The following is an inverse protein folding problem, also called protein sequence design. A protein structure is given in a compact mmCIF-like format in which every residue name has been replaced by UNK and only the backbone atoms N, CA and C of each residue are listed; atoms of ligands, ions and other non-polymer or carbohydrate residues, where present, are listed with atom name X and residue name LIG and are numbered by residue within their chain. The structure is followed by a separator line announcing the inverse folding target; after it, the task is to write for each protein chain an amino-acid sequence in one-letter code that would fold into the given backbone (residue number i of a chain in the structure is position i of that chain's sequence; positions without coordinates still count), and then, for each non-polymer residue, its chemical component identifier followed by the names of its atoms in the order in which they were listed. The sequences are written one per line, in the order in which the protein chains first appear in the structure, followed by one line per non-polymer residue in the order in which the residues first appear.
data_IF_551901721436
#
_entry.id   IF_551901721436
#
_cell.length_a   1.000
_cell.length_b   1.000
_cell.length_c   1.000
_cell.angle_alpha   90.00
_cell.angle_beta   90.00
_cell.angle_gamma   90.00
#
_symmetry.space_group_name_H-M   'P 1'
#
loop_
_entity.id
_entity.type
_entity.pdbx_description
1 polymer ?
#
# COMPACT_ATOMS: atom_id res chain seq x y z
N UNK A 1 -0.80 -22.27 14.71
CA UNK A 1 0.43 -22.29 13.88
C UNK A 1 -0.40 -20.65 12.62
N UNK A 2 0.46 -19.67 13.12
CA UNK A 2 -0.27 -18.20 12.66
C UNK A 2 0.15 -17.81 11.19
N UNK A 3 0.47 -19.12 10.02
CA UNK A 3 1.22 -19.14 8.78
C UNK A 3 0.26 -18.60 7.71
N UNK A 4 -1.32 -19.45 8.25
CA UNK A 4 -2.32 -18.98 7.18
C UNK A 4 -3.13 -17.31 7.24
N UNK A 5 -2.66 -16.49 7.69
CA UNK A 5 -3.07 -15.20 7.25
C UNK A 5 -1.98 -13.95 7.17
N UNK A 6 -1.62 -14.45 6.23
CA UNK A 6 -0.29 -13.35 5.30
C UNK A 6 -0.85 -13.37 4.23
N UNK A 7 -0.88 -12.32 3.31
CA UNK A 7 -0.58 -12.35 1.70
C UNK A 7 0.44 -11.71 1.37
N UNK A 8 1.26 -12.13 0.44
CA UNK A 8 2.27 -11.36 -0.65
C UNK A 8 2.02 -10.48 -2.00
N UNK A 9 2.24 -9.31 -1.37
CA UNK A 9 2.44 -8.32 -3.06
C UNK A 9 3.57 -7.85 -3.70
N UNK A 10 3.06 -7.38 -4.84
CA UNK A 10 4.32 -6.87 -5.20
C UNK A 10 4.72 -5.71 -5.51
N UNK A 11 5.32 -5.16 -5.07
CA UNK A 11 5.45 -3.13 -5.27
C UNK A 11 6.22 -3.05 -6.42
N UNK A 12 5.62 -2.21 -7.40
CA UNK A 12 6.76 -1.99 -8.19
C UNK A 12 6.80 -0.16 -8.18
N UNK A 13 8.53 0.16 -7.97
CA UNK A 13 8.63 1.63 -8.55
C UNK A 13 9.16 1.76 -10.03
N UNK A 14 8.48 2.99 -10.11
CA UNK A 14 8.77 3.07 -11.36
C UNK A 14 9.50 4.98 -11.38
N UNK A 15 10.89 4.79 -11.91
CA UNK A 15 11.58 6.29 -12.12
C UNK A 15 10.67 7.24 -12.95
N UNK A 16 10.33 8.06 -12.32
CA UNK A 16 9.50 9.30 -13.27
C UNK A 16 10.63 10.61 -13.98
N UNK A 17 10.76 10.69 -13.00
CA UNK A 17 12.31 11.55 -12.97
C UNK A 17 13.36 11.24 -12.29
N UNK A 18 14.55 11.71 -13.06
CA UNK A 18 16.49 11.61 -12.32
C UNK A 18 17.20 13.05 -12.29
N UNK A 19 17.37 13.46 -11.43
CA UNK A 19 18.38 14.64 -10.88
C UNK A 19 19.58 14.37 -10.72
N UNK A 20 20.58 14.33 -11.56
CA UNK A 20 22.01 13.92 -11.41
C UNK A 20 22.42 15.29 -10.73
N UNK A 21 22.95 14.89 -9.30
CA UNK A 21 23.20 15.48 -8.18
C UNK A 21 25.15 16.46 -8.33
N UNK A 22 25.37 15.37 -9.25
CA UNK A 22 27.30 15.67 -9.82
C UNK A 22 27.22 16.43 -11.22
N UNK A 23 26.72 16.77 -12.01
CA UNK A 23 26.61 17.02 -13.41
C UNK A 23 25.13 18.15 -13.71
N UNK A 24 24.45 17.88 -12.76
CA UNK A 24 23.24 19.18 -12.84
C UNK A 24 22.16 18.32 -14.33
N UNK A 25 22.55 17.46 -14.62
CA UNK A 25 21.39 16.41 -15.93
C UNK A 25 20.38 16.76 -14.80
N UNK A 26 19.21 16.38 -15.64
CA UNK A 26 17.47 16.58 -15.36
C UNK A 26 17.05 15.72 -16.41
N UNK A 27 16.59 14.54 -16.30
CA UNK A 27 15.64 13.78 -16.83
C UNK A 27 14.29 13.87 -16.25
N UNK A 28 13.49 14.30 -17.00
CA UNK A 28 12.11 14.50 -17.21
C UNK A 28 11.02 14.06 -17.14
N UNK A 29 11.65 12.72 -17.80
CA UNK A 29 10.34 11.44 -17.79
C UNK A 29 10.90 10.49 -17.81
N UNK A 30 10.28 9.40 -17.67
CA UNK A 30 10.21 7.84 -17.60
C UNK A 30 11.17 7.32 -19.22
N UNK A 31 10.76 8.38 -20.29
CA UNK A 31 11.32 7.54 -21.59
C UNK A 31 12.94 8.45 -21.30
N UNK A 32 13.40 9.32 -20.65
CA UNK A 32 14.77 9.68 -20.64
C UNK A 32 15.56 9.27 -19.75
N UNK A 33 14.64 8.56 -18.48
CA UNK A 33 15.71 7.52 -18.34
C UNK A 33 15.94 6.64 -18.78
N UNK A 34 14.99 5.54 -19.22
CA UNK A 34 14.81 4.51 -20.04
C UNK A 34 16.39 4.90 -21.09
N UNK A 35 15.73 6.00 -22.08
CA UNK A 35 17.04 6.40 -22.84
C UNK A 35 18.60 6.41 -22.40
N UNK A 36 18.73 7.00 -21.05
CA UNK A 36 20.22 7.31 -20.41
C UNK A 36 20.60 6.39 -20.06
N UNK A 37 19.50 4.90 -20.05
CA UNK A 37 20.36 3.19 -19.27
C UNK A 37 20.17 3.38 -18.07
N UNK A 38 19.43 3.85 -17.56
CA UNK A 38 18.93 3.66 -16.09
C UNK A 38 17.89 3.12 -15.89
N UNK A 39 18.06 2.22 -14.38
CA UNK A 39 17.14 0.92 -14.17
C UNK A 39 15.53 2.10 -13.72
N UNK A 40 15.08 1.88 -14.54
CA UNK A 40 14.01 2.34 -14.72
C UNK A 40 12.54 1.73 -13.59
N UNK A 41 13.37 0.41 -13.08
CA UNK A 41 11.87 -0.34 -12.27
C UNK A 41 12.96 -1.18 -10.85
N UNK A 42 11.78 -0.95 -9.80
CA UNK A 42 12.74 -1.60 -8.90
C UNK A 42 11.15 -1.98 -8.28
N UNK A 43 11.07 -3.85 -7.65
CA UNK A 43 10.21 -4.40 -7.28
C UNK A 43 10.79 -4.81 -5.69
N UNK A 44 9.67 -4.78 -5.13
CA UNK A 44 9.96 -5.06 -3.78
C UNK A 44 8.80 -5.91 -3.33
N UNK A 45 8.74 -7.43 -2.64
CA UNK A 45 7.90 -8.12 -2.21
C UNK A 45 7.72 -8.01 -1.04
N UNK A 46 6.68 -7.08 -0.69
CA UNK A 46 6.20 -7.29 0.60
C UNK A 46 4.90 -8.10 1.11
N UNK A 47 5.34 -8.60 2.42
CA UNK A 47 4.47 -9.80 3.14
C UNK A 47 3.70 -9.25 4.06
N UNK A 48 1.95 -8.64 4.21
CA UNK A 48 1.29 -7.90 5.12
C UNK A 48 0.33 -9.05 5.95
N UNK A 49 0.51 -8.99 6.91
CA UNK A 49 -0.71 -9.53 7.37
C UNK A 49 -1.83 -9.20 6.88
N UNK A 50 -3.15 -10.16 6.70
CA UNK A 50 -4.42 -10.08 6.18
C UNK A 50 -5.30 -8.84 7.11
N UNK A 51 -4.82 -8.91 8.62
CA UNK A 51 -5.40 -7.95 9.50
C UNK A 51 -4.67 -6.36 10.25
N UNK A 52 -3.42 -6.27 9.48
CA UNK A 52 -3.19 -4.87 9.48
C UNK A 52 -4.08 -4.22 9.34
N UNK A 53 -4.62 -3.62 10.07
CA UNK A 53 -5.55 -2.44 9.69
C UNK A 53 -6.90 -2.52 10.27
N UNK A 54 -7.15 -3.89 10.79
CA UNK A 54 -8.51 -4.23 11.04
C UNK A 54 -8.87 -4.02 12.27
N UNK A 55 -7.48 -3.98 13.52
CA UNK A 55 -7.90 -3.13 14.68
C UNK A 55 -8.28 -2.01 14.68
N UNK A 56 -7.99 -1.07 13.57
CA UNK A 56 -8.65 0.87 13.46
C UNK A 56 -9.77 0.39 13.55
N UNK A 57 -10.65 -0.48 12.92
CA UNK A 57 -12.27 -0.58 12.27
C UNK A 57 -13.03 -0.98 13.59
N UNK A 58 -12.45 -2.27 14.76
CA UNK A 58 -13.20 -2.42 15.58
C UNK A 58 -12.98 -1.62 16.92
N UNK A 59 -11.84 -0.80 17.20
CA UNK A 59 -12.24 0.07 18.21
C UNK A 59 -12.90 1.70 17.85
N UNK A 60 -13.41 1.76 16.75
CA UNK A 60 -14.33 2.83 16.03
C UNK A 60 -15.79 2.31 16.52
N UNK A 61 -15.91 1.02 16.69
CA UNK A 61 -17.26 -0.21 16.29
C UNK A 61 -17.58 -0.34 17.65
N UNK A 62 -16.88 -0.41 18.54
CA UNK A 62 -17.65 -0.33 19.98
C UNK A 62 -18.78 0.14 19.92
N UNK A 63 -19.20 -1.25 19.73
CA UNK A 63 -20.64 -1.78 20.53
C UNK A 63 -21.84 -0.59 21.28
N UNK A 64 -22.67 -0.42 20.33
CA UNK A 64 -23.76 0.21 20.89
C UNK A 64 -24.72 -1.33 21.25
N UNK A 65 -24.31 -1.90 22.14
CA UNK A 65 -25.10 -2.75 23.30
C UNK A 65 -26.40 -2.39 23.68
N UNK A 66 -27.06 -1.24 23.25
CA UNK A 66 -28.16 -0.71 23.23
C UNK A 66 -29.16 -0.04 22.06
N UNK A 67 -29.69 -0.97 21.25
CA UNK A 67 -30.54 -0.77 20.28
C UNK A 67 -31.11 -1.64 18.93
N UNK A 68 -31.13 -3.01 19.10
CA UNK A 68 -31.55 -3.64 18.83
C UNK A 68 -32.25 -4.95 19.31
N UNK A 69 -33.46 -4.06 19.59
CA UNK A 69 -34.76 -5.19 19.68
C UNK A 69 -35.86 -4.12 19.84
N UNK A 70 -36.28 -3.68 18.87
CA UNK A 70 -38.09 -3.26 18.51
C UNK A 70 -38.56 -3.46 17.61
N UNK A 71 -38.45 -4.74 17.17
CA UNK A 71 -39.45 -5.01 16.39
C UNK A 71 -40.48 -6.24 16.76
N UNK A 72 -41.46 -5.82 17.80
CA UNK A 72 -42.41 -7.07 18.16
C UNK A 72 -43.69 -5.72 18.55
N UNK A 73 -44.14 -6.02 17.34
CA UNK A 73 -46.00 -5.94 17.43
C UNK A 73 -46.40 -4.69 18.21
N UNK A 74 -47.35 -3.11 17.95
CA UNK A 74 -48.61 -3.38 17.91
C UNK A 74 -49.37 -2.84 16.66
#
# INVERSE_FOLDING_TARGET
MPEENSFVHVVVYVAKSLECQVCGLQLTDTAQVTAAGLPKLYQEARSEDRYAGWQEYVDEGEINEAGFYASADE
#
